data_IF_860905398051
#
_entry.id   IF_860905398051
#
_cell.length_a   1.000
_cell.length_b   1.000
_cell.length_c   1.000
_cell.angle_alpha   90.00
_cell.angle_beta   90.00
_cell.angle_gamma   90.00
#
_symmetry.space_group_name_H-M   'P 1'
#
loop_
_entity.id
_entity.type
_entity.pdbx_description
1 polymer ?
#
# COMPACT_ATOMS: atom_id res chain seq x y z
N UNK A 1 -5.84 31.22 23.75
CA UNK A 1 -4.48 31.02 24.20
C UNK A 1 -3.55 30.57 22.93
N UNK A 2 -2.71 31.09 21.93
CA UNK A 2 -2.31 30.17 21.00
C UNK A 2 -1.20 29.46 21.09
N UNK A 3 -1.69 28.01 20.95
CA UNK A 3 -0.62 26.86 21.53
C UNK A 3 0.73 27.24 19.92
N UNK A 4 1.58 27.65 20.81
CA UNK A 4 3.06 27.34 20.46
C UNK A 4 3.21 25.88 19.23
N UNK A 5 3.33 25.54 18.12
CA UNK A 5 3.42 24.72 17.45
C UNK A 5 4.73 23.73 17.33
N UNK A 6 5.36 23.60 18.67
CA UNK A 6 6.67 23.16 18.50
C UNK A 6 6.74 21.59 17.55
N UNK A 7 7.99 21.90 16.57
CA UNK A 7 7.63 20.61 15.40
C UNK A 7 9.31 19.77 16.00
N UNK A 8 8.46 18.95 15.93
CA UNK A 8 9.29 17.92 16.24
C UNK A 8 10.79 17.28 15.19
N UNK A 9 11.83 17.20 15.27
CA UNK A 9 12.61 16.63 14.36
C UNK A 9 12.34 15.28 13.37
N UNK A 10 12.52 15.52 12.25
CA UNK A 10 12.30 14.47 11.24
C UNK A 10 12.31 12.87 11.79
N UNK A 11 14.30 13.21 12.14
CA UNK A 11 14.98 12.08 13.01
C UNK A 11 14.30 11.71 13.68
N UNK A 12 13.74 11.83 14.79
CA UNK A 12 13.49 12.05 16.07
C UNK A 12 12.22 11.36 15.26
N UNK A 13 11.29 11.46 15.14
CA UNK A 13 10.08 10.84 14.75
C UNK A 13 10.45 9.45 14.08
N UNK A 14 11.10 9.53 12.91
CA UNK A 14 11.62 8.34 12.43
C UNK A 14 12.08 7.31 13.14
N UNK A 15 12.94 7.50 14.33
CA UNK A 15 13.16 6.76 15.44
C UNK A 15 12.17 6.41 15.96
N UNK A 16 11.54 7.12 16.99
CA UNK A 16 10.08 6.82 17.69
C UNK A 16 9.19 5.97 16.78
N UNK A 17 8.99 5.94 15.41
CA UNK A 17 8.21 5.50 14.53
C UNK A 17 8.81 3.79 14.67
N UNK A 18 10.42 3.41 14.66
CA UNK A 18 11.34 2.39 14.22
C UNK A 18 11.00 1.94 15.95
N UNK A 19 10.87 1.98 17.15
CA UNK A 19 11.01 1.81 17.80
C UNK A 19 9.26 1.33 18.37
N UNK A 20 8.67 1.78 17.51
CA UNK A 20 7.57 1.02 17.70
C UNK A 20 7.22 0.11 16.55
N UNK A 21 7.53 -0.02 15.65
CA UNK A 21 7.29 -1.26 15.08
C UNK A 21 8.58 -2.39 15.77
N UNK A 22 9.75 -2.02 16.56
CA UNK A 22 10.25 -3.04 17.12
C UNK A 22 9.64 -3.45 18.51
N UNK A 23 8.24 -3.01 18.36
CA UNK A 23 7.25 -4.01 19.77
C UNK A 23 7.46 -3.21 21.06
N UNK A 24 8.03 -1.75 20.96
CA UNK A 24 7.95 -0.36 22.11
C UNK A 24 6.42 -0.12 21.90
N UNK A 25 5.47 0.18 23.17
CA UNK A 25 4.13 0.33 23.06
C UNK A 25 4.07 2.51 22.86
N UNK A 26 3.16 2.47 22.64
CA UNK A 26 3.03 4.31 22.04
C UNK A 26 3.11 4.77 23.57
N UNK A 27 2.79 4.50 24.39
CA UNK A 27 2.76 4.93 26.31
C UNK A 27 4.09 4.47 26.73
N UNK A 28 4.90 3.82 25.89
CA UNK A 28 5.97 3.48 26.50
C UNK A 28 6.98 5.00 25.67
N UNK A 29 7.34 4.78 24.22
CA UNK A 29 7.55 5.47 23.78
C UNK A 29 6.97 7.37 23.77
N UNK A 30 5.97 7.63 24.27
CA UNK A 30 5.11 8.75 24.61
C UNK A 30 6.35 9.35 26.18
N UNK A 31 6.39 8.20 26.94
CA UNK A 31 7.46 8.76 27.94
C UNK A 31 8.64 8.80 27.83
N UNK A 32 9.64 8.17 27.39
CA UNK A 32 10.65 8.15 27.10
C UNK A 32 11.01 9.22 25.85
N UNK A 33 10.19 10.09 25.02
CA UNK A 33 10.87 10.80 24.36
C UNK A 33 10.13 12.41 24.72
N UNK A 34 9.31 12.19 25.32
CA UNK A 34 8.46 13.38 26.10
C UNK A 34 7.22 13.71 24.88
N UNK A 35 6.80 12.97 23.87
CA UNK A 35 5.81 13.26 22.94
C UNK A 35 4.56 12.76 23.30
N UNK A 36 3.31 13.65 23.39
CA UNK A 36 2.14 13.16 23.63
C UNK A 36 1.39 11.82 22.65
N UNK A 37 0.65 10.85 23.09
CA UNK A 37 0.38 9.55 22.81
C UNK A 37 -0.47 10.45 21.19
N UNK A 38 -1.28 10.98 21.27
CA UNK A 38 -2.32 11.84 20.44
C UNK A 38 -0.18 11.95 19.18
N UNK A 39 0.21 12.71 19.20
CA UNK A 39 0.70 13.45 18.12
C UNK A 39 1.74 11.75 17.46
N UNK A 40 2.26 10.68 18.31
CA UNK A 40 2.13 9.33 17.88
C UNK A 40 1.37 8.79 16.93
N UNK A 41 0.26 8.85 17.22
CA UNK A 41 -0.66 8.02 16.73
C UNK A 41 -0.92 8.79 15.71
N UNK A 42 -0.94 10.18 15.53
CA UNK A 42 -1.62 10.80 14.10
C UNK A 42 -0.06 10.20 13.32
N UNK A 43 1.45 10.67 13.67
CA UNK A 43 2.48 10.14 13.09
C UNK A 43 2.05 8.55 12.30
N UNK A 44 1.73 7.89 13.20
CA UNK A 44 1.62 6.59 12.68
C UNK A 44 0.25 6.61 11.34
N UNK A 45 -0.37 7.00 11.75
CA UNK A 45 -1.85 6.70 10.87
C UNK A 45 -1.70 7.80 9.85
N UNK A 46 -0.56 8.99 9.30
CA UNK A 46 0.31 9.21 8.29
C UNK A 46 0.66 7.97 7.46
N UNK A 47 1.30 7.42 8.43
CA UNK A 47 2.50 6.75 7.75
C UNK A 47 1.69 4.87 7.43
N UNK A 48 0.32 4.53 8.03
CA UNK A 48 -0.64 4.17 7.61
C UNK A 48 -1.22 4.08 6.35
N UNK A 49 -1.48 5.08 6.26
CA UNK A 49 -1.77 5.54 4.37
C UNK A 49 -0.08 5.30 3.83
N UNK A 50 0.23 4.35 3.42
CA UNK A 50 1.34 3.77 2.50
C UNK A 50 1.27 4.75 1.21
N UNK A 51 2.39 5.40 1.32
CA UNK A 51 2.04 6.05 0.32
C UNK A 51 2.28 5.00 -1.25
N UNK A 52 1.16 4.74 -1.30
CA UNK A 52 0.87 3.48 -2.54
C UNK A 52 1.43 4.10 -4.06
N UNK A 53 2.84 4.07 -4.12
CA UNK A 53 4.03 4.97 -5.14
C UNK A 53 2.97 4.67 -6.56
N UNK A 54 2.67 6.02 -7.00
CA UNK A 54 1.50 6.25 -8.08
C UNK A 54 2.04 5.62 -9.33
N UNK A 55 3.60 5.07 -9.37
CA UNK A 55 4.11 4.44 -10.42
C UNK A 55 4.13 3.17 -9.38
N UNK A 56 4.06 2.22 -8.62
CA UNK A 56 3.57 0.91 -8.58
C UNK A 56 2.54 0.95 -8.79
N UNK A 57 1.94 1.74 -8.28
CA UNK A 57 -0.01 1.30 -8.81
C UNK A 57 -0.33 1.50 -10.40
N UNK A 58 0.50 1.87 -10.89
CA UNK A 58 0.49 2.32 -12.48
C UNK A 58 0.67 1.29 -13.16
N UNK A 59 2.11 0.62 -12.57
CA UNK A 59 2.63 -0.18 -13.00
C UNK A 59 1.82 -1.61 -12.68
N UNK A 60 1.25 -2.03 -11.94
CA UNK A 60 0.16 -3.03 -11.34
C UNK A 60 -0.86 -3.15 -12.10
N UNK A 61 -1.58 -1.74 -12.58
CA UNK A 61 -2.60 -1.38 -13.45
C UNK A 61 -2.32 -1.91 -14.66
N UNK A 62 -1.34 -1.43 -14.99
CA UNK A 62 -0.84 -1.97 -16.51
C UNK A 62 -0.38 -3.36 -17.00
N UNK A 63 0.22 -3.99 -15.93
CA UNK A 63 -0.06 -5.57 -15.78
C UNK A 63 -1.49 -6.13 -15.92
N UNK A 64 -2.02 -5.68 -14.92
CA UNK A 64 -3.32 -6.41 -14.96
C UNK A 64 -4.15 -6.23 -16.00
N UNK A 65 -4.21 -5.02 -17.17
CA UNK A 65 -4.77 -4.64 -18.73
C UNK A 65 -4.39 -5.87 -19.37
N UNK A 66 -3.02 -5.97 -19.36
CA UNK A 66 -2.11 -6.76 -20.34
C UNK A 66 -2.49 -8.25 -19.97
N UNK A 67 -2.82 -8.52 -18.88
CA UNK A 67 -3.45 -10.17 -18.72
C UNK A 67 -4.92 -10.31 -19.39
N UNK A 68 -5.45 -9.12 -18.75
CA UNK A 68 -7.05 -9.41 -18.85
C UNK A 68 -7.17 -9.73 -20.40
N UNK A 69 -6.00 -9.01 -21.09
CA UNK A 69 -6.10 -8.99 -22.67
C UNK A 69 -5.50 -10.85 -23.37
N UNK A 70 -4.58 -10.80 -22.57
CA UNK A 70 -4.33 -12.19 -23.08
C UNK A 70 -5.26 -13.19 -22.72
N UNK A 71 -5.75 -13.08 -21.29
CA UNK A 71 -6.73 -14.15 -21.39
C UNK A 71 -8.22 -13.83 -22.35
N UNK A 72 -8.64 -12.65 -23.02
CA UNK A 72 -9.72 -12.57 -23.98
C UNK A 72 -9.48 -13.06 -25.22
N UNK A 73 -7.92 -12.98 -25.61
CA UNK A 73 -7.40 -13.38 -27.27
C UNK A 73 -7.29 -15.12 -27.07
N UNK A 74 -7.39 -15.58 -25.51
CA UNK A 74 -6.93 -16.70 -25.12
C UNK A 74 -8.19 -17.63 -25.29
N UNK A 75 -9.10 -16.48 -24.94
CA UNK A 75 -10.94 -17.29 -24.90
C UNK A 75 -11.32 -17.30 -26.25
N UNK A 76 -11.27 -16.44 -26.85
CA UNK A 76 -11.51 -16.42 -28.21
C UNK A 76 -10.82 -17.64 -29.19
N UNK A 77 -9.20 -17.62 -29.62
CA UNK A 77 -9.01 -19.11 -29.59
C UNK A 77 -9.31 -20.12 -29.29
N UNK A 78 -9.61 -19.95 -27.99
CA UNK A 78 -10.28 -21.70 -27.52
C UNK A 78 -11.84 -21.82 -28.17
N UNK A 79 -12.26 -20.91 -27.84
CA UNK A 79 -13.88 -21.13 -28.48
C UNK A 79 -13.83 -21.44 -29.59
N UNK A 80 -12.72 -20.61 -31.31
CA UNK A 80 -12.66 -21.04 -32.22
C UNK A 80 -12.61 -22.38 -32.59
N UNK A 81 -11.48 -22.71 -32.11
CA UNK A 81 -10.97 -23.91 -32.13
C UNK A 81 -11.94 -25.19 -31.58
N UNK A 82 -12.69 -24.74 -30.63
CA UNK A 82 -13.86 -26.10 -30.30
C UNK A 82 -14.75 -26.05 -31.41
N UNK A 83 -15.08 -24.77 -31.88
CA UNK A 83 -16.17 -24.54 -32.81
C UNK A 83 -15.71 -25.49 -34.36
N UNK A 84 -14.65 -25.27 -34.48
CA UNK A 84 -13.70 -25.48 -35.65
C UNK A 84 -13.74 -27.63 -35.71
N UNK A 85 -13.51 -27.60 -34.26
CA UNK A 85 -13.68 -29.24 -33.84
C UNK A 85 -14.82 -30.05 -34.19
N UNK A 86 -15.92 -29.20 -33.85
CA UNK A 86 -17.59 -29.50 -33.90
C UNK A 86 -18.21 -29.59 -35.27
N UNK A 87 -17.18 -28.54 -36.13
CA UNK A 87 -17.48 -29.03 -37.98
C UNK A 87 -17.12 -30.11 -38.38
N UNK A 88 -15.50 -30.35 -38.04
CA UNK A 88 -15.29 -31.48 -38.85
C UNK A 88 -15.65 -32.37 -38.27
N UNK A 89 -16.63 -32.92 -37.32
CA UNK A 89 -17.53 -34.02 -36.75
C UNK A 89 -18.50 -34.70 -37.51
N UNK A 90 -18.75 -33.63 -38.73
CA UNK A 90 -20.27 -33.78 -39.03
C UNK A 90 -19.83 -33.91 -40.49
#
# INVERSE_FOLDING_TARGET
>A
MAKQGFRIAKEIKDEVIKKIQDGISVTEASTQYGISDKTIYNWLSTKARGTVSILEHNKVKKENKQLKQIIGDLTIKMSMDAKKKLLMVW
#
